data_IF_800604506774
#
_entry.id   IF_800604506774
#
_cell.length_a   1.000
_cell.length_b   1.000
_cell.length_c   1.000
_cell.angle_alpha   90.00
_cell.angle_beta   90.00
_cell.angle_gamma   90.00
#
_symmetry.space_group_name_H-M   'P 1'
#
loop_
_entity.id
_entity.type
_entity.pdbx_description
1 polymer ?
#
# COMPACT_ATOMS: atom_id res chain seq x y z
N UNK A 1 -12.97 59.41 6.11
CA UNK A 1 -13.40 58.06 5.23
C UNK A 1 -12.04 57.86 3.83
N UNK A 2 -11.28 57.13 3.95
CA UNK A 2 -10.35 56.76 3.46
C UNK A 2 -9.78 55.36 4.06
N UNK A 3 -10.36 54.68 4.56
CA UNK A 3 -9.76 52.80 5.11
C UNK A 3 -10.81 51.78 4.60
N UNK A 4 -12.21 52.05 4.86
CA UNK A 4 -13.28 51.52 3.76
C UNK A 4 -12.71 50.83 2.67
N UNK A 5 -11.97 51.43 1.61
CA UNK A 5 -11.60 50.73 0.16
C UNK A 5 -10.19 49.64 -0.09
N UNK A 6 -9.80 49.84 1.07
CA UNK A 6 -8.55 49.17 1.23
C UNK A 6 -8.81 47.50 1.59
N UNK A 7 -9.56 47.57 2.39
CA UNK A 7 -10.02 46.17 3.30
C UNK A 7 -10.69 45.60 1.79
N UNK A 8 -11.95 46.32 1.35
CA UNK A 8 -12.82 45.53 0.06
C UNK A 8 -11.45 44.64 -1.40
N UNK A 9 -10.07 45.77 -1.65
CA UNK A 9 -9.17 45.14 -2.78
C UNK A 9 -8.27 43.89 -2.04
N UNK A 10 -8.20 43.84 -0.65
CA UNK A 10 -7.21 42.93 -0.08
C UNK A 10 -8.08 41.57 -0.37
N UNK A 11 -9.62 41.12 0.03
CA UNK A 11 -10.74 40.17 0.18
C UNK A 11 -10.63 40.02 -0.68
N UNK A 12 -10.87 40.54 -2.10
CA UNK A 12 -11.22 40.02 -3.52
C UNK A 12 -9.69 39.62 -4.42
N UNK A 13 -8.55 40.14 -3.67
CA UNK A 13 -7.54 39.54 -4.35
C UNK A 13 -7.42 38.21 -3.62
N UNK A 14 -7.53 37.75 -2.73
CA UNK A 14 -7.63 36.81 -1.84
C UNK A 14 -8.01 35.39 -2.09
N UNK A 15 -9.55 35.80 -2.67
CA UNK A 15 -10.14 34.91 -3.35
C UNK A 15 -10.19 34.18 -4.31
N UNK A 16 -8.93 34.85 -5.38
CA UNK A 16 -8.45 34.01 -6.69
C UNK A 16 -7.22 32.85 -6.39
N UNK A 17 -6.77 32.73 -4.88
CA UNK A 17 -5.40 32.08 -4.86
C UNK A 17 -5.84 30.76 -3.60
N UNK A 18 -7.10 30.50 -3.37
CA UNK A 18 -7.46 29.29 -2.64
C UNK A 18 -7.36 28.28 -3.34
N UNK A 19 -6.37 27.49 -3.78
CA UNK A 19 -6.60 25.79 -4.32
C UNK A 19 -7.75 25.30 -4.11
N UNK A 20 -8.65 24.74 -5.16
CA UNK A 20 -10.12 24.33 -5.03
C UNK A 20 -10.07 22.96 -4.09
N UNK A 21 -10.51 22.16 -3.31
CA UNK A 21 -10.74 21.20 -2.48
C UNK A 21 -10.66 20.03 -3.10
N UNK A 22 -10.45 19.77 -4.60
CA UNK A 22 -9.99 19.05 -5.60
C UNK A 22 -8.52 19.26 -6.32
N UNK A 23 -7.92 20.46 -5.98
CA UNK A 23 -6.45 20.91 -6.20
C UNK A 23 -5.74 20.70 -4.57
N UNK A 24 -6.68 20.88 -3.79
CA UNK A 24 -5.82 20.40 -2.30
C UNK A 24 -5.91 18.90 -2.03
N UNK A 25 -7.10 17.87 -2.48
CA UNK A 25 -6.87 16.65 -2.73
C UNK A 25 -5.83 15.67 -3.30
N UNK A 26 -5.67 16.69 -4.54
CA UNK A 26 -4.65 15.90 -5.47
C UNK A 26 -3.68 16.21 -5.03
N UNK A 27 -3.16 17.51 -4.71
CA UNK A 27 -1.62 18.21 -4.10
C UNK A 27 -1.62 17.19 -2.75
N UNK A 28 -2.47 16.43 -2.01
CA UNK A 28 -2.15 15.60 -0.96
C UNK A 28 -1.98 14.33 -1.27
N UNK A 29 -2.33 13.48 -2.42
CA UNK A 29 -2.10 12.80 -3.11
C UNK A 29 -0.71 12.35 -4.02
N UNK A 30 -0.60 13.49 -3.52
CA UNK A 30 0.81 13.49 -4.97
C UNK A 30 1.96 13.34 -3.70
N UNK A 31 1.77 14.25 -2.54
CA UNK A 31 2.86 14.18 -1.83
C UNK A 31 2.86 13.19 -0.58
N UNK A 32 1.85 12.30 -0.49
CA UNK A 32 1.68 11.05 -0.17
C UNK A 32 2.62 10.33 -0.95
N UNK A 33 2.32 10.16 -2.20
CA UNK A 33 3.25 9.32 -3.46
C UNK A 33 4.51 9.22 -3.18
N UNK A 34 4.94 10.84 -3.40
CA UNK A 34 6.54 11.34 -2.70
C UNK A 34 7.27 10.83 -2.08
N UNK A 35 6.58 10.97 -1.17
CA UNK A 35 6.90 10.06 0.75
C UNK A 35 7.04 8.33 0.14
N UNK A 36 6.13 7.75 -0.46
CA UNK A 36 5.84 6.32 -0.82
C UNK A 36 7.17 6.09 -1.27
N UNK A 37 7.65 6.54 -2.41
CA UNK A 37 8.45 6.74 -3.89
C UNK A 37 10.13 7.05 -2.61
N UNK A 38 10.14 8.33 -2.34
CA UNK A 38 10.91 8.20 -1.25
C UNK A 38 11.31 6.98 -0.34
N UNK A 39 10.71 6.83 0.49
CA UNK A 39 10.87 5.50 1.30
C UNK A 39 11.40 4.21 0.63
N UNK A 40 10.39 4.11 -0.61
CA UNK A 40 11.12 2.83 -1.92
C UNK A 40 13.05 3.00 -2.18
N UNK A 41 13.15 4.41 -2.06
CA UNK A 41 14.56 4.74 -2.74
C UNK A 41 15.71 4.18 -1.99
N UNK A 42 15.41 5.11 -0.39
CA UNK A 42 15.85 4.67 0.52
C UNK A 42 16.40 3.14 0.51
N UNK A 43 14.95 2.39 0.86
CA UNK A 43 15.42 1.40 0.77
C UNK A 43 16.40 0.21 0.17
N UNK A 44 16.17 0.95 -2.06
CA UNK A 44 16.34 0.48 -3.19
C UNK A 44 18.52 0.62 -2.30
N UNK A 45 18.50 1.78 -2.26
CA UNK A 45 20.20 2.14 -1.58
C UNK A 45 20.20 1.69 -0.50
N UNK A 46 19.87 0.87 0.69
CA UNK A 46 20.12 0.37 1.83
C UNK A 46 20.39 -1.56 1.26
N UNK A 47 19.41 -1.85 0.72
CA UNK A 47 19.35 -3.03 -0.26
C UNK A 47 20.68 -3.39 -1.13
N UNK A 48 20.83 -2.71 -1.89
CA UNK A 48 22.36 -2.20 -2.92
C UNK A 48 23.61 -2.08 -2.07
N UNK A 49 23.44 -1.84 -0.75
CA UNK A 49 24.59 -1.58 -0.19
C UNK A 49 24.59 -2.91 0.90
N UNK A 50 24.13 -3.98 0.59
CA UNK A 50 23.75 -4.86 1.46
C UNK A 50 23.45 -4.91 2.71
N UNK A 51 22.88 -3.96 3.31
CA UNK A 51 22.50 -3.75 4.42
C UNK A 51 21.54 -4.36 5.51
N UNK A 52 20.81 -5.51 4.63
CA UNK A 52 19.61 -6.36 5.35
C UNK A 52 20.06 -7.98 5.48
N UNK A 53 21.03 -8.23 5.04
CA UNK A 53 21.83 -9.47 5.60
C UNK A 53 20.47 -10.96 4.30
N UNK A 54 19.46 -10.41 4.28
CA UNK A 54 18.72 -11.65 3.52
C UNK A 54 17.40 -11.19 3.06
N UNK A 55 16.65 -11.50 2.41
CA UNK A 55 15.48 -11.04 1.57
C UNK A 55 14.43 -10.69 2.32
N UNK A 56 14.19 -11.86 3.55
CA UNK A 56 13.41 -11.28 4.32
C UNK A 56 13.43 -10.45 5.10
N UNK A 57 14.48 -10.14 5.54
CA UNK A 57 14.68 -8.67 6.53
C UNK A 57 14.65 -7.23 5.57
N UNK A 58 15.00 -7.51 4.24
CA UNK A 58 14.99 -6.39 3.20
C UNK A 58 13.47 -5.98 3.00
N UNK A 59 12.81 -7.11 2.61
CA UNK A 59 11.28 -7.22 2.87
C UNK A 59 10.56 -6.42 4.12
N UNK A 60 10.49 -7.18 4.93
CA UNK A 60 10.45 -6.23 6.68
C UNK A 60 10.93 -5.08 6.59
N UNK A 61 12.09 -4.72 6.36
CA UNK A 61 12.16 -3.26 5.87
C UNK A 61 11.90 -2.54 5.38
N UNK A 62 11.29 -2.66 4.32
CA UNK A 62 10.35 -2.07 3.34
C UNK A 62 9.01 -1.79 3.85
N UNK A 63 8.35 -2.75 4.41
CA UNK A 63 6.97 -3.33 4.66
C UNK A 63 6.95 -2.26 5.85
N UNK A 64 7.95 -2.19 6.97
CA UNK A 64 7.73 -0.74 7.96
C UNK A 64 8.04 0.61 7.86
N UNK A 65 9.04 0.46 6.33
CA UNK A 65 9.06 2.19 6.27
C UNK A 65 7.78 2.50 5.45
N UNK A 66 7.10 2.30 4.86
CA UNK A 66 5.43 1.85 4.30
C UNK A 66 4.90 2.37 5.57
N UNK A 67 4.65 1.37 6.49
CA UNK A 67 3.70 1.25 7.36
C UNK A 67 3.50 2.40 8.31
N UNK A 68 5.56 3.54 8.60
CA UNK A 68 5.62 5.30 9.03
C UNK A 68 4.82 5.81 8.37
N UNK A 69 5.31 5.65 6.94
CA UNK A 69 4.73 6.88 6.13
C UNK A 69 2.93 6.52 6.53
N UNK A 70 2.18 5.85 5.99
CA UNK A 70 1.11 5.55 5.91
C UNK A 70 0.39 6.24 7.80
N UNK A 71 1.20 5.84 8.73
CA UNK A 71 1.28 6.12 10.61
C UNK A 71 0.85 7.54 10.05
N UNK A 72 2.26 8.38 9.81
CA UNK A 72 2.46 9.90 9.79
C UNK A 72 1.60 10.72 8.73
N UNK A 73 0.78 10.28 7.86
CA UNK A 73 -0.21 10.87 7.28
C UNK A 73 -2.18 10.17 7.19
N UNK A 74 -1.86 9.68 8.94
CA UNK A 74 -3.02 9.31 9.44
C UNK A 74 -3.99 8.41 8.75
N UNK A 75 -3.11 7.97 7.94
CA UNK A 75 -3.60 6.76 7.42
C UNK A 75 -3.74 4.88 7.16
N UNK A 76 -4.11 4.08 6.99
CA UNK A 76 -3.68 2.94 6.46
C UNK A 76 -3.39 2.78 5.44
N UNK A 77 -2.75 1.59 5.26
CA UNK A 77 -2.68 0.84 3.72
C UNK A 77 -4.13 0.58 3.61
N UNK A 78 -4.52 0.25 2.66
CA UNK A 78 -5.91 -0.63 2.27
C UNK A 78 -5.74 -2.13 2.52
N UNK A 79 -6.90 -3.27 2.72
CA UNK A 79 -6.52 -4.34 2.56
C UNK A 79 -5.53 -5.06 1.38
N UNK A 80 -5.74 -4.67 0.32
CA UNK A 80 -4.82 -5.12 -0.57
C UNK A 80 -3.46 -4.91 -0.69
N UNK A 81 -3.41 -3.59 -0.21
CA UNK A 81 -2.02 -3.27 0.06
C UNK A 81 -1.56 -3.84 1.21
N UNK A 82 -2.30 -4.11 2.16
CA UNK A 82 -1.59 -4.90 3.20
C UNK A 82 -1.68 -6.78 2.97
N UNK A 83 -2.35 -6.98 2.28
CA UNK A 83 -2.02 -8.06 1.26
C UNK A 83 -0.82 -8.53 0.70
N UNK A 84 -0.65 -7.62 -0.16
CA UNK A 84 0.62 -7.42 -0.79
C UNK A 84 2.00 -6.96 -0.23
N UNK A 85 1.65 -6.86 0.70
CA UNK A 85 3.11 -6.15 1.65
C UNK A 85 3.33 -7.72 2.75
N UNK A 86 2.47 -8.10 2.94
CA UNK A 86 2.12 -9.45 3.58
C UNK A 86 3.30 -10.49 2.66
N UNK A 87 2.60 -10.88 1.59
CA UNK A 87 2.79 -11.43 1.05
C UNK A 87 4.36 -11.41 0.35
N UNK A 88 5.09 -10.45 -0.07
CA UNK A 88 6.58 -9.74 -0.55
C UNK A 88 7.22 -10.36 0.60
N UNK A 89 7.07 -10.85 1.98
CA UNK A 89 7.71 -10.55 3.06
C UNK A 89 8.04 -12.48 2.37
N UNK A 90 6.41 -12.87 2.64
CA UNK A 90 6.03 -14.59 2.43
C UNK A 90 7.31 -15.06 1.72
N UNK A 91 7.33 -14.33 0.42
CA UNK A 91 7.84 -14.71 -0.91
C UNK A 91 9.42 -14.65 -0.84
N UNK A 92 9.47 -13.41 -0.03
CA UNK A 92 11.48 -13.28 0.58
C UNK A 92 11.79 -14.29 1.13
N UNK A 93 10.98 -14.91 2.39
CA UNK A 93 11.55 -15.84 3.33
C UNK A 93 11.94 -16.94 2.45
N UNK A 94 10.74 -17.45 1.31
CA UNK A 94 10.98 -18.39 0.22
C UNK A 94 12.55 -18.69 -0.66
N UNK A 95 12.75 -17.09 -0.63
CA UNK A 95 13.83 -16.31 -1.83
C UNK A 95 15.47 -17.78 -0.79
N UNK A 96 15.29 -16.68 0.63
CA UNK A 96 16.27 -16.99 1.42
C UNK A 96 16.33 -18.35 2.08
N UNK A 97 15.01 -19.45 1.80
CA UNK A 97 15.18 -20.70 1.66
C UNK A 97 15.40 -21.36 0.78
N UNK A 98 15.94 -20.50 -0.22
CA UNK A 98 16.25 -21.57 -1.64
C UNK A 98 15.13 -21.93 -2.89
N UNK A 99 13.71 -22.15 -2.24
CA UNK A 99 12.63 -22.96 -2.60
C UNK A 99 11.98 -21.84 -3.68
N UNK A 100 12.54 -20.71 -4.02
CA UNK A 100 11.75 -19.90 -5.10
C UNK A 100 13.46 -19.32 -5.56
N UNK A 101 13.70 -18.95 -7.00
CA UNK A 101 14.57 -17.91 -7.26
C UNK A 101 14.45 -16.54 -6.95
N UNK A 102 14.78 -15.43 -6.85
CA UNK A 102 14.20 -14.39 -7.08
C UNK A 102 13.53 -13.67 -8.14
N UNK A 103 14.26 -14.20 -8.82
CA UNK A 103 13.27 -13.56 -10.48
C UNK A 103 11.82 -14.40 -10.35
N UNK A 104 11.59 -15.76 -9.93
CA UNK A 104 10.39 -16.50 -9.96
C UNK A 104 9.10 -15.70 -8.64
N UNK A 105 10.18 -14.79 -8.23
CA UNK A 105 9.36 -14.26 -6.51
C UNK A 105 8.69 -13.12 -7.02
N UNK A 106 10.10 -12.17 -7.84
CA UNK A 106 9.16 -11.18 -8.58
C UNK A 106 8.21 -11.05 -9.50
N UNK A 107 8.46 -12.20 -10.58
CA UNK A 107 7.51 -12.33 -11.81
C UNK A 107 5.86 -12.59 -10.62
N UNK A 108 5.77 -13.51 -9.24
CA UNK A 108 4.75 -13.92 -8.70
C UNK A 108 4.11 -12.33 -8.22
N UNK A 109 4.75 -11.65 -7.62
CA UNK A 109 4.49 -10.35 -7.02
C UNK A 109 4.45 -9.61 -8.12
N UNK A 110 4.90 -9.52 -9.36
CA UNK A 110 4.81 -8.57 -10.13
C UNK A 110 3.44 -8.61 -10.54
N UNK A 111 2.70 -9.99 -11.23
CA UNK A 111 1.57 -10.50 -11.41
C UNK A 111 0.47 -10.58 -10.18
N UNK A 112 0.49 -10.54 -9.16
CA UNK A 112 -0.25 -10.84 -8.30
C UNK A 112 -1.11 -8.67 -8.22
N UNK A 113 0.59 -7.94 -8.34
CA UNK A 113 0.12 -6.45 -8.38
C UNK A 113 -0.74 -6.06 -9.36
N UNK A 114 -0.37 -6.46 -10.73
CA UNK A 114 -1.15 -6.38 -11.65
C UNK A 114 -2.74 -6.81 -11.40
N UNK A 115 -2.84 -7.46 -11.03
CA UNK A 115 -4.14 -8.65 -11.23
C UNK A 115 -4.74 -7.40 -10.32
N UNK A 116 -4.67 -7.30 -8.76
CA UNK A 116 -5.25 -6.67 -7.83
C UNK A 116 -5.23 -5.18 -8.16
N UNK A 117 -4.11 -4.90 -8.46
CA UNK A 117 -4.68 -2.79 -8.79
C UNK A 117 -5.87 -2.78 -9.89
N UNK A 118 -5.98 -3.62 -10.36
CA UNK A 118 -7.34 -4.04 -11.82
C UNK A 118 -8.23 -3.98 -10.81
N UNK A 119 -8.57 -4.51 -9.95
CA UNK A 119 -9.90 -4.66 -9.17
C UNK A 119 -9.76 -3.95 -8.21
N UNK A 120 -8.70 -3.68 -7.36
CA UNK A 120 -8.98 -2.37 -6.30
C UNK A 120 -8.95 -0.85 -7.40
N UNK A 121 -9.43 -0.48 -8.78
CA UNK A 121 -10.25 0.47 -9.54
C UNK A 121 -11.26 0.22 -9.30
N UNK A 122 -11.78 -0.97 -9.89
CA UNK A 122 -13.06 -1.33 -10.20
C UNK A 122 -14.23 -1.28 -8.84
N UNK A 123 -13.26 -1.72 -7.57
CA UNK A 123 -13.99 -1.46 -6.21
C UNK A 123 -13.99 0.01 -5.88
N UNK A 124 -12.74 0.33 -5.99
CA UNK A 124 -13.13 1.98 -5.25
C UNK A 124 -13.67 2.84 -5.80
N UNK A 125 -14.16 2.02 -7.42
CA UNK A 125 -15.52 3.04 -8.06
C UNK A 125 -16.77 3.27 -7.72
N UNK A 126 -17.16 1.30 -6.99
CA UNK A 126 -17.88 1.28 -7.10
C UNK A 126 -18.77 1.53 -5.21
N UNK A 127 -17.74 1.74 -5.10
CA UNK A 127 -18.12 2.12 -2.88
C UNK A 127 -17.32 3.21 -2.35
N UNK A 128 -16.80 4.14 -3.12
CA UNK A 128 -15.93 5.64 -3.14
C UNK A 128 -16.41 6.11 -1.91
N UNK A 129 -17.77 5.76 -1.48
CA UNK A 129 -17.80 6.76 -0.41
C UNK A 129 -18.20 6.18 0.47
N UNK A 130 -18.01 4.55 1.26
CA UNK A 130 -18.22 4.02 2.15
C UNK A 130 -17.08 3.25 2.66
N UNK A 131 -16.28 3.47 3.09
CA UNK A 131 -15.12 3.36 3.46
C UNK A 131 -14.69 1.80 4.00
N UNK A 132 -15.81 1.49 5.25
CA UNK A 132 -16.16 0.22 5.35
C UNK A 132 -17.08 -0.46 4.36
N UNK A 133 -17.59 -0.66 3.34
CA UNK A 133 -18.00 -0.92 2.31
C UNK A 133 -16.91 -1.28 1.52
N UNK A 134 -16.27 -0.31 0.79
CA UNK A 134 -14.88 -0.52 0.14
C UNK A 134 -14.28 -1.47 0.87
N UNK A 135 -13.77 -1.13 2.28
CA UNK A 135 -12.62 -1.89 3.03
C UNK A 135 -13.32 -3.65 2.70
N UNK A 136 -14.79 -4.28 3.12
CA UNK A 136 -15.44 -5.52 3.06
C UNK A 136 -15.10 -5.70 1.14
N UNK A 137 -15.44 -5.07 0.40
CA UNK A 137 -15.32 -5.19 -0.66
C UNK A 137 -13.84 -5.38 -1.11
N UNK A 138 -12.76 -4.65 -0.81
CA UNK A 138 -11.74 -5.04 -0.95
C UNK A 138 -10.87 -6.74 -0.18
N UNK A 139 -11.57 -6.76 1.19
CA UNK A 139 -11.37 -8.09 1.78
C UNK A 139 -11.85 -9.15 0.70
N UNK A 140 -13.23 -9.38 0.42
CA UNK A 140 -13.95 -9.82 -0.75
C UNK A 140 -12.80 -10.54 -1.80
N UNK A 141 -12.40 -9.38 -2.41
CA UNK A 141 -12.20 -9.19 -3.88
C UNK A 141 -10.02 -10.23 -3.41
N UNK A 142 -9.91 -10.03 -2.21
CA UNK A 142 -8.77 -10.80 -1.81
C UNK A 142 -8.90 -12.31 -1.63
N UNK A 143 -9.76 -12.20 -0.65
CA UNK A 143 -10.08 -13.91 -0.47
C UNK A 143 -10.73 -14.50 -1.69
N UNK A 144 -11.45 -14.15 -3.05
CA UNK A 144 -11.72 -14.57 -4.09
C UNK A 144 -10.43 -14.53 -4.99
N UNK A 145 -9.58 -14.09 -5.10
CA UNK A 145 -7.64 -13.86 -5.48
C UNK A 145 -6.91 -15.08 -4.74
N UNK A 146 -6.90 -15.00 -3.58
CA UNK A 146 -6.38 -16.04 -3.07
C UNK A 146 -6.54 -17.40 -3.63
N UNK A 147 -8.29 -17.87 -3.04
CA UNK A 147 -9.02 -18.69 -3.22
C UNK A 147 -8.84 -19.19 -5.10
N UNK A 148 -8.44 -18.67 -5.99
CA UNK A 148 -7.95 -18.90 -7.45
C UNK A 148 -6.48 -19.25 -7.71
N UNK A 149 -5.77 -18.30 -6.69
CA UNK A 149 -4.41 -18.85 -7.12
C UNK A 149 -3.60 -19.42 -5.79
N UNK A 150 -4.20 -19.54 -4.73
CA UNK A 150 -3.61 -20.07 -3.65
C UNK A 150 -2.58 -21.58 -3.98
N UNK A 151 -2.75 -22.22 -5.29
CA UNK A 151 -1.85 -23.05 -5.32
C UNK A 151 -0.85 -22.42 -6.37
N UNK A 152 -0.57 -21.54 -6.76
CA UNK A 152 0.97 -20.70 -7.72
C UNK A 152 1.06 -20.62 -6.48
N UNK A 153 0.88 -19.73 -5.58
CA UNK A 153 1.33 -19.43 -3.77
C UNK A 153 1.92 -20.16 -2.79
N UNK A 154 0.95 -21.69 -3.41
CA UNK A 154 1.51 -22.70 -2.15
C UNK A 154 2.80 -23.12 -2.34
N UNK A 155 3.88 -22.82 -1.27
CA UNK A 155 4.77 -22.92 -1.04
C UNK A 155 4.89 -24.61 -1.03
N UNK A 156 6.03 -25.10 -0.60
CA UNK A 156 6.49 -26.52 -0.68
C UNK A 156 6.16 -26.94 0.60
N UNK A 157 6.31 -28.27 1.16
CA UNK A 157 6.40 -28.71 2.27
C UNK A 157 6.91 -28.38 3.38
N UNK A 158 7.71 -27.40 3.16
CA UNK A 158 9.21 -26.59 4.58
C UNK A 158 8.10 -25.46 4.80
N UNK A 159 7.81 -24.77 3.97
CA UNK A 159 7.59 -22.83 4.50
C UNK A 159 6.26 -22.76 3.77
N UNK A 160 4.97 -23.46 4.48
CA UNK A 160 3.99 -23.20 3.75
C UNK A 160 3.47 -21.75 4.03
N UNK A 161 3.19 -20.96 3.18
CA UNK A 161 2.28 -19.88 3.07
C UNK A 161 0.99 -19.82 2.89
N UNK A 162 0.24 -19.17 4.12
CA UNK A 162 -1.01 -19.36 4.54
C UNK A 162 -1.50 -17.69 4.85
N UNK A 163 -1.72 -17.08 3.83
CA UNK A 163 -1.81 -15.49 3.64
C UNK A 163 -4.24 -15.66 3.83
N UNK A 164 -4.43 -15.42 4.82
CA UNK A 164 -5.76 -15.31 5.47
C UNK A 164 -6.08 -13.82 6.06
N UNK A 165 -7.62 -13.86 6.48
CA UNK A 165 -8.42 -12.57 6.47
C UNK A 165 -8.07 -12.48 8.27
N UNK A 166 -7.74 -11.55 8.76
CA UNK A 166 -7.76 -11.58 10.32
C UNK A 166 -8.80 -11.52 10.91
N UNK A 167 -9.95 -11.82 11.27
CA UNK A 167 -11.41 -11.11 11.73
C UNK A 167 -11.19 -10.62 12.93
N UNK A 168 -9.72 -10.63 13.53
CA UNK A 168 -9.73 -10.19 15.50
C UNK A 168 -9.13 -8.63 14.62
N UNK A 169 -8.66 -8.20 13.34
CA UNK A 169 -8.29 -6.61 13.15
C UNK A 169 -9.17 -5.31 13.37
N UNK A 170 -9.24 -5.20 14.57
CA UNK A 170 -9.46 -4.25 14.51
C UNK A 170 -8.70 -2.90 14.61
N UNK A 171 -8.71 -1.99 13.90
CA UNK A 171 -7.47 -0.95 13.40
C UNK A 171 -5.97 -1.20 13.29
N UNK A 172 -6.01 -2.47 12.80
CA UNK A 172 -4.98 -3.37 12.52
C UNK A 172 -4.59 -4.11 11.19
N UNK A 173 -3.14 -4.34 10.75
CA UNK A 173 -3.44 -5.83 9.22
C UNK A 173 -4.49 -6.67 9.42
N UNK A 174 -5.68 -6.56 8.55
CA UNK A 174 -6.59 -7.36 8.38
C UNK A 174 -6.11 -8.48 7.15
N UNK A 175 -5.37 -8.45 6.64
CA UNK A 175 -4.49 -9.51 5.76
C UNK A 175 -3.10 -9.83 6.47
N UNK A 176 -2.88 -11.40 7.46
CA UNK A 176 -1.99 -11.68 7.60
C UNK A 176 -1.45 -12.64 6.66
N UNK A 177 0.14 -13.01 6.42
CA UNK A 177 0.68 -14.11 5.79
C UNK A 177 1.32 -14.78 6.38
N UNK A 178 1.41 -16.14 7.15
CA UNK A 178 2.22 -16.94 7.59
C UNK A 178 3.11 -17.79 7.05
#
# INVERSE_FOLDING_TARGET
MRWSTVVCVVVILAAGCAPTVEQQRSARLEALQLELDGALAAWQNDAKLGHFGTSANAARALVARYDLVYERWGLRADPLTQAMLAYTVAAAVRVDGKELSADEANRLLGKMRTDLDRERVAVSAKHAENAAARDAAMLACWQDYWTANQRVFEVTSRNPVRCEINSSAVNGKRVNCR
#
